data_IF_084496389408
#
_entry.id   IF_084496389408
#
_cell.length_a   1.000
_cell.length_b   1.000
_cell.length_c   1.000
_cell.angle_alpha   90.00
_cell.angle_beta   90.00
_cell.angle_gamma   90.00
#
_symmetry.space_group_name_H-M   'P 1'
#
loop_
_entity.id
_entity.type
_entity.pdbx_description
1 polymer ?
#
# COMPACT_ATOMS: atom_id res chain seq x y z
N UNK A 1 6.02 20.13 6.87
CA UNK A 1 6.22 20.87 5.93
C UNK A 1 4.02 21.03 5.65
N UNK A 2 3.48 20.15 4.70
CA UNK A 2 2.34 20.53 4.21
C UNK A 2 1.65 19.71 5.65
N UNK A 3 1.69 19.16 6.72
CA UNK A 3 1.06 18.86 7.60
C UNK A 3 1.12 20.30 9.13
N UNK A 4 2.27 20.89 9.22
CA UNK A 4 2.35 21.84 9.16
C UNK A 4 1.33 23.36 8.87
N UNK A 5 1.67 23.59 7.63
CA UNK A 5 0.95 24.39 7.00
C UNK A 5 0.54 24.45 5.30
N UNK A 6 -0.69 24.22 5.28
CA UNK A 6 -1.34 24.32 3.63
C UNK A 6 -0.85 25.28 2.64
N UNK A 7 -0.21 26.45 3.46
CA UNK A 7 -0.17 27.68 2.76
C UNK A 7 1.61 27.63 2.41
N UNK A 8 2.26 26.38 2.16
CA UNK A 8 3.51 26.03 1.72
C UNK A 8 3.87 25.59 0.58
N UNK A 9 3.74 26.59 -0.55
CA UNK A 9 3.48 26.84 -1.83
C UNK A 9 5.20 25.39 -2.57
N UNK A 10 6.61 25.21 -1.63
CA UNK A 10 7.31 24.54 -1.54
C UNK A 10 6.90 22.89 -1.59
N UNK A 11 5.85 22.44 -0.21
CA UNK A 11 5.53 21.52 0.22
C UNK A 11 4.72 21.02 -1.32
N UNK A 12 3.71 21.74 -2.06
CA UNK A 12 2.83 21.44 -2.74
C UNK A 12 3.31 21.34 -4.10
N UNK A 13 4.54 21.85 -4.35
CA UNK A 13 5.16 21.45 -5.58
C UNK A 13 6.39 20.08 -5.48
N UNK A 14 6.59 20.19 -4.53
CA UNK A 14 7.35 18.75 -3.72
C UNK A 14 6.55 17.39 -4.12
N UNK A 15 5.24 17.62 -3.66
CA UNK A 15 4.06 16.17 -3.71
C UNK A 15 3.37 16.25 -5.14
N UNK A 16 3.43 17.30 -5.92
CA UNK A 16 3.22 17.45 -7.36
C UNK A 16 4.35 16.65 -7.80
N UNK A 17 5.47 16.63 -7.74
CA UNK A 17 6.21 16.38 -8.40
C UNK A 17 6.42 14.75 -8.22
N UNK A 18 6.44 14.21 -6.95
CA UNK A 18 6.46 13.15 -6.38
C UNK A 18 5.26 12.12 -7.38
N UNK A 19 4.57 12.81 -7.22
CA UNK A 19 2.71 12.18 -7.58
C UNK A 19 2.95 11.73 -9.19
N UNK A 20 3.60 13.47 -9.87
CA UNK A 20 3.92 13.01 -11.30
C UNK A 20 5.14 11.86 -11.35
N UNK A 21 6.03 11.70 -10.64
CA UNK A 21 6.77 10.95 -11.14
C UNK A 21 6.70 9.45 -10.91
N UNK A 22 5.83 9.18 -9.91
CA UNK A 22 4.86 8.23 -9.62
C UNK A 22 3.99 7.70 -10.77
N UNK A 23 3.41 8.63 -11.23
CA UNK A 23 2.65 8.11 -12.08
C UNK A 23 3.14 7.90 -13.85
N UNK A 24 4.18 8.50 -13.88
CA UNK A 24 5.20 7.78 -15.10
C UNK A 24 5.71 6.67 -14.46
N UNK A 25 6.02 5.90 -13.17
CA UNK A 25 6.86 4.62 -12.90
C UNK A 25 5.49 3.53 -13.47
N UNK A 26 4.27 4.21 -13.02
CA UNK A 26 2.79 3.27 -13.42
C UNK A 26 3.11 3.08 -14.49
N UNK A 27 2.64 3.99 -15.43
CA UNK A 27 3.02 3.97 -16.96
C UNK A 27 3.68 3.30 -17.45
N UNK A 28 4.95 3.26 -16.71
CA UNK A 28 5.96 2.00 -17.13
C UNK A 28 6.32 0.39 -17.19
N UNK A 29 5.88 0.95 -15.79
CA UNK A 29 6.46 -0.70 -15.25
C UNK A 29 5.44 -1.02 -14.51
N UNK A 30 4.14 -0.84 -14.82
CA UNK A 30 2.47 -0.89 -13.42
C UNK A 30 2.63 -1.09 -12.52
N UNK A 31 1.80 -2.07 -11.87
CA UNK A 31 0.98 -1.56 -10.80
C UNK A 31 1.54 -2.88 -9.80
N UNK A 32 1.93 -3.28 -8.38
CA UNK A 32 1.99 -3.95 -7.61
C UNK A 32 1.10 -4.78 -6.87
N UNK A 33 1.67 -5.94 -5.80
CA UNK A 33 -0.01 -6.45 -5.05
C UNK A 33 -0.81 -5.42 -4.63
N UNK A 34 0.03 -4.46 -3.71
CA UNK A 34 -1.02 -3.27 -3.07
C UNK A 34 -1.96 -3.10 -3.55
N UNK A 35 -1.68 -2.61 -5.01
CA UNK A 35 -2.65 -2.07 -5.81
C UNK A 35 -3.39 -3.22 -6.11
N UNK A 36 -3.13 -4.41 -6.83
CA UNK A 36 -3.90 -5.89 -6.65
C UNK A 36 -4.80 -5.52 -5.70
N UNK A 37 -4.16 -5.92 -4.36
CA UNK A 37 -5.70 -5.82 -3.11
C UNK A 37 -6.21 -4.93 -2.85
N UNK A 38 -5.73 -3.65 -2.95
CA UNK A 38 -6.92 -2.77 -2.92
C UNK A 38 -8.13 -2.22 -3.87
N UNK A 39 -7.63 -2.51 -5.45
CA UNK A 39 -8.67 -2.59 -5.86
C UNK A 39 -9.84 -2.91 -5.76
N UNK A 40 -10.26 -4.41 -5.08
CA UNK A 40 -11.55 -4.88 -4.83
C UNK A 40 -12.11 -4.27 -3.93
N UNK A 41 -11.34 -3.83 -2.66
CA UNK A 41 -12.27 -3.20 -1.44
C UNK A 41 -12.64 -1.27 -1.85
N UNK A 42 -12.21 -0.92 -2.87
CA UNK A 42 -12.19 0.49 -3.80
C UNK A 42 -13.03 0.07 -4.35
N UNK A 43 -13.98 -0.90 -4.87
CA UNK A 43 -14.61 -1.21 -5.97
C UNK A 43 -16.01 -1.45 -5.02
N UNK A 44 -15.98 -2.25 -4.22
CA UNK A 44 -16.35 -2.83 -2.96
C UNK A 44 -17.36 -1.60 -2.35
N UNK A 45 -16.52 -0.63 -1.91
CA UNK A 45 -17.18 0.38 -1.04
C UNK A 45 -16.91 2.18 -1.49
N UNK A 46 -16.32 1.83 -2.40
CA UNK A 46 -15.95 3.23 -3.04
C UNK A 46 -15.10 4.22 -1.98
N UNK A 47 -13.99 3.64 -1.60
CA UNK A 47 -12.69 3.85 -0.54
C UNK A 47 -12.34 4.46 -1.48
N UNK A 48 -11.74 6.09 -0.79
CA UNK A 48 -10.59 6.83 -1.43
C UNK A 48 -9.40 5.87 -1.37
N UNK A 49 -9.05 5.32 -3.28
CA UNK A 49 -7.79 4.76 -3.25
C UNK A 49 -6.80 4.98 -2.30
N UNK A 50 -5.78 6.08 -2.15
CA UNK A 50 -5.06 6.14 -1.28
C UNK A 50 -5.00 5.61 0.17
N UNK A 51 -6.13 6.58 0.65
CA UNK A 51 -6.17 5.78 2.16
C UNK A 51 -6.44 3.94 1.72
N UNK A 52 -7.77 3.20 1.03
CA UNK A 52 -7.05 1.91 0.75
C UNK A 52 -5.72 1.03 0.76
N UNK A 53 -5.08 1.78 0.44
CA UNK A 53 -3.38 1.60 0.00
C UNK A 53 -2.83 1.83 1.15
N UNK A 54 -3.00 3.07 1.70
CA UNK A 54 -2.34 3.04 3.29
C UNK A 54 -2.45 1.74 4.14
N UNK A 55 -3.90 1.54 4.22
CA UNK A 55 -4.08 0.19 5.39
C UNK A 55 -3.65 -0.74 4.89
N UNK A 56 -3.34 -0.99 3.41
CA UNK A 56 -2.41 -2.70 3.09
C UNK A 56 -1.02 -2.36 2.59
N UNK A 57 -0.98 -1.48 2.67
CA UNK A 57 0.60 -1.54 1.61
C UNK A 57 1.56 -1.75 2.93
N UNK A 58 1.68 -1.49 4.14
CA UNK A 58 2.66 -1.94 5.82
C UNK A 58 2.35 -3.48 5.96
N UNK A 59 1.69 -4.41 5.90
CA UNK A 59 1.07 -5.56 5.99
C UNK A 59 1.43 -6.45 4.71
N UNK A 60 1.72 -6.05 3.50
CA UNK A 60 1.88 -6.27 2.02
C UNK A 60 3.53 -6.32 2.19
N UNK A 61 4.28 -5.08 2.73
CA UNK A 61 5.68 -4.94 2.97
C UNK A 61 5.96 -5.68 4.01
N UNK A 62 5.84 -6.04 4.89
CA UNK A 62 6.00 -7.24 6.00
C UNK A 62 6.26 -8.52 5.17
N UNK A 63 5.58 -9.00 4.21
CA UNK A 63 5.65 -10.10 3.24
C UNK A 63 6.25 -10.33 2.55
N UNK A 64 6.47 -9.15 1.39
CA UNK A 64 7.46 -8.75 0.45
C UNK A 64 8.96 -8.59 0.63
N UNK A 65 9.15 -7.49 1.91
CA UNK A 65 10.61 -7.55 2.30
C UNK A 65 11.33 -8.61 2.14
N UNK A 66 11.33 -9.92 2.43
CA UNK A 66 12.54 -10.89 2.65
C UNK A 66 12.53 -11.45 1.14
N UNK A 67 11.90 -10.91 0.25
CA UNK A 67 12.05 -11.52 -1.20
C UNK A 67 12.74 -10.57 -2.10
N UNK A 68 12.51 -8.89 -1.50
CA UNK A 68 13.74 -8.28 -2.24
C UNK A 68 14.60 -7.52 -0.78
N UNK A 69 15.13 -8.16 -0.11
CA UNK A 69 15.96 -7.45 1.07
C UNK A 69 16.21 -6.09 0.44
N UNK A 70 17.52 -6.15 -0.13
CA UNK A 70 18.55 -4.95 -0.36
C UNK A 70 17.41 -3.77 -0.81
N UNK A 71 16.52 -3.92 -1.84
CA UNK A 71 15.31 -2.73 -2.23
C UNK A 71 14.77 -2.45 -0.84
N UNK A 72 13.81 -2.99 -0.25
CA UNK A 72 13.49 -2.84 1.07
C UNK A 72 14.20 -1.82 2.07
N UNK A 73 15.66 -1.92 2.29
CA UNK A 73 16.16 -2.11 2.96
C UNK A 73 16.69 -0.03 2.79
N UNK A 74 16.72 -0.32 1.68
CA UNK A 74 16.57 1.31 0.62
C UNK A 74 15.33 2.36 1.01
N UNK A 75 14.08 1.46 1.12
CA UNK A 75 12.72 2.36 1.31
C UNK A 75 12.64 2.74 2.70
N UNK A 76 13.48 1.79 3.39
CA UNK A 76 13.48 1.71 5.06
C UNK A 76 13.97 2.74 5.42
N UNK A 77 15.51 2.74 4.92
CA UNK A 77 16.47 4.06 5.02
C UNK A 77 15.70 5.40 4.78
N UNK A 78 15.13 5.22 3.34
CA UNK A 78 14.56 6.89 3.27
C UNK A 78 13.60 7.10 4.43
N UNK A 79 12.98 6.36 4.60
CA UNK A 79 11.67 6.34 5.93
C UNK A 79 12.42 6.25 7.37
N UNK A 80 13.32 6.39 7.77
CA UNK A 80 14.00 6.45 8.68
C UNK A 80 14.30 4.98 9.56
N UNK A 81 14.26 4.30 9.18
CA UNK A 81 14.67 2.99 9.31
C UNK A 81 16.00 1.99 8.82
N UNK A 82 16.39 1.38 9.40
CA UNK A 82 17.70 0.37 9.37
C UNK A 82 18.43 -0.25 7.76
N UNK A 83 16.96 -1.43 7.92
CA UNK A 83 16.84 -2.54 7.14
C UNK A 83 15.60 -2.74 6.67
N UNK A 84 15.61 -3.87 5.77
CA UNK A 84 14.44 -4.40 5.52
C UNK A 84 13.63 -4.92 6.39
N UNK A 85 13.88 -5.11 7.47
CA UNK A 85 12.76 -5.73 8.83
C UNK A 85 12.05 -4.49 8.99
N UNK A 86 12.82 -3.43 9.10
CA UNK A 86 12.25 -1.82 9.56
C UNK A 86 11.20 -1.37 8.78
N UNK A 87 11.40 -1.77 7.23
CA UNK A 87 10.80 -0.93 6.59
C UNK A 87 8.94 -0.87 6.77
N UNK A 88 8.33 -2.24 6.76
CA UNK A 88 6.94 -1.83 7.16
C UNK A 88 6.54 -0.97 8.28
N UNK A 89 7.33 -1.17 9.76
CA UNK A 89 7.03 0.21 10.45
C UNK A 89 7.52 1.25 10.01
N UNK A 90 8.55 1.46 9.69
CA UNK A 90 9.04 3.17 8.80
C UNK A 90 7.93 3.55 8.16
N UNK A 91 7.30 2.47 7.57
CA UNK A 91 6.19 3.00 6.72
C UNK A 91 4.90 3.31 7.33
N UNK A 92 4.68 2.50 8.36
CA UNK A 92 3.90 2.67 9.80
C UNK A 92 4.01 4.38 10.20
N UNK A 93 5.13 4.32 10.96
CA UNK A 93 5.60 5.77 11.47
C UNK A 93 5.52 6.63 10.53
N UNK A 94 5.47 6.96 9.27
CA UNK A 94 5.50 7.75 8.05
C UNK A 94 4.05 7.87 7.83
N UNK A 95 3.36 6.83 7.70
CA UNK A 95 1.67 7.20 7.61
C UNK A 95 0.66 7.75 8.68
N UNK A 96 1.35 7.25 9.68
CA UNK A 96 0.73 7.74 11.10
C UNK A 96 1.12 9.36 11.45
N UNK A 97 2.46 9.73 11.26
CA UNK A 97 2.78 11.64 10.97
C UNK A 97 2.15 12.28 9.92
N UNK A 98 1.32 11.62 8.63
CA UNK A 98 0.65 12.23 7.96
C UNK A 98 -0.91 11.91 8.05
N UNK A 99 -1.94 11.29 9.23
CA UNK A 99 -2.60 11.06 9.85
C UNK A 99 -3.57 10.29 8.59
N UNK A 100 -2.62 8.86 8.28
CA UNK A 100 -2.94 8.14 7.28
C UNK A 100 -3.15 6.74 8.00
N UNK A 101 -2.69 6.67 9.07
CA UNK A 101 -2.65 5.23 9.90
C UNK A 101 -4.09 5.09 10.15
N UNK A 102 -4.84 4.31 9.29
CA UNK A 102 -5.78 3.54 8.93
C UNK A 102 -6.28 2.08 8.28
N UNK A 103 -7.24 1.47 8.78
CA UNK A 103 -7.78 0.33 8.56
C UNK A 103 -8.61 -0.28 7.45
N UNK A 104 -8.90 -1.51 6.84
CA UNK A 104 -9.64 -1.08 5.86
C UNK A 104 -10.76 -1.37 6.78
N UNK A 105 -11.30 -1.73 7.81
CA UNK A 105 -12.37 -1.57 8.90
C UNK A 105 -12.93 -0.04 9.16
N UNK A 106 -11.90 0.63 9.22
CA UNK A 106 -11.99 2.30 9.09
C UNK A 106 -13.12 2.86 8.35
N UNK A 107 -12.47 2.09 7.17
CA UNK A 107 -13.15 2.71 5.49
C UNK A 107 -14.43 1.73 5.10
N UNK A 108 -14.70 0.80 5.98
CA UNK A 108 -16.31 0.18 6.25
C UNK A 108 -15.87 -1.33 5.83
N UNK A 109 -15.07 -1.81 5.54
CA UNK A 109 -14.80 -3.26 5.14
C UNK A 109 -15.04 -3.69 6.13
N UNK A 110 -16.08 -5.24 6.29
CA UNK A 110 -15.74 -5.89 7.12
C UNK A 110 -15.62 -7.38 6.79
N UNK A 111 -15.16 -7.76 8.09
CA UNK A 111 -14.51 -9.79 8.24
C UNK A 111 -15.70 -10.43 6.54
N UNK A 112 -17.23 -10.13 6.20
CA UNK A 112 -17.43 -10.89 5.78
C UNK A 112 -17.48 -10.99 3.81
N UNK A 113 -17.00 -9.24 4.01
CA UNK A 113 -16.24 -8.80 2.63
C UNK A 113 -14.99 -9.61 1.67
N UNK A 114 -14.20 -9.97 2.98
CA UNK A 114 -13.10 -10.59 2.41
C UNK A 114 -12.64 -11.92 1.79
N UNK A 115 -13.74 -12.59 1.67
CA UNK A 115 -13.90 -13.76 0.65
C UNK A 115 -13.90 -13.21 -0.36
N UNK A 116 -15.27 -11.82 -0.84
CA UNK A 116 -15.47 -11.51 -2.33
C UNK A 116 -14.23 -10.84 -2.64
N UNK A 117 -13.94 -10.08 -1.89
CA UNK A 117 -11.97 -9.11 -2.30
C UNK A 117 -10.98 -10.10 -2.64
N UNK A 118 -10.95 -11.14 -1.94
CA UNK A 118 -10.35 -12.61 -2.11
C UNK A 118 -10.20 -12.90 -3.75
N UNK A 119 -11.62 -13.45 -3.91
CA UNK A 119 -11.95 -13.78 -5.01
C UNK A 119 -11.95 -13.15 -5.64
N UNK A 120 -12.24 -11.82 -6.19
CA UNK A 120 -12.47 -11.04 -6.97
C UNK A 120 -10.72 -10.31 -7.49
N UNK A 121 -9.74 -10.03 -6.43
CA UNK A 121 -8.43 -9.97 -6.38
C UNK A 121 -8.16 -10.85 -7.49
N UNK A 122 -8.09 -12.34 -6.91
CA UNK A 122 -7.33 -13.00 -7.66
C UNK A 122 -7.23 -13.26 -8.86
N UNK A 123 -8.95 -12.81 -9.66
CA UNK A 123 -9.43 -13.29 -10.65
C UNK A 123 -9.08 -11.78 -11.69
N UNK A 124 -9.50 -10.71 -10.96
CA UNK A 124 -9.37 -9.31 -11.80
C UNK A 124 -7.28 -8.75 -11.70
N UNK A 125 -6.87 -9.18 -10.58
CA UNK A 125 -5.94 -8.63 -10.38
C UNK A 125 -4.78 -9.42 -10.37
N UNK A 126 -4.87 -10.38 -10.97
CA UNK A 126 -3.79 -11.38 -10.91
C UNK A 126 -2.30 -10.87 -12.21
N UNK A 127 -2.27 -9.89 -12.89
CA UNK A 127 -1.78 -9.28 -13.28
C UNK A 127 -0.28 -8.37 -12.63
N UNK A 128 -1.46 -7.78 -11.44
CA UNK A 128 -0.69 -6.96 -10.31
C UNK A 128 -0.22 -7.41 -9.24
N UNK A 129 -0.50 -9.19 -8.65
CA UNK A 129 0.06 -9.71 -7.95
C UNK A 129 1.19 -10.60 -8.80
N UNK A 130 1.44 -11.21 -9.62
CA UNK A 130 2.30 -11.24 -10.53
C UNK A 130 3.64 -10.57 -10.88
N UNK A 131 3.19 -9.31 -10.63
CA UNK A 131 4.27 -7.96 -11.22
C UNK A 131 4.67 -8.00 -9.19
N UNK A 132 4.64 -8.28 -8.35
CA UNK A 132 5.43 -8.26 -7.09
C UNK A 132 6.52 -9.22 -7.05
N UNK A 133 7.45 -8.88 -5.85
CA UNK A 133 8.49 -9.70 -5.61
C UNK A 133 8.16 -11.31 -5.71
N UNK A 134 7.28 -11.36 -4.61
CA UNK A 134 6.51 -12.85 -4.15
C UNK A 134 5.21 -12.34 -4.75
N UNK A 135 4.33 -13.58 -5.55
CA UNK A 135 3.35 -14.15 -5.43
C UNK A 135 2.69 -14.56 -4.69
N UNK A 136 1.42 -13.72 -4.08
CA UNK A 136 0.44 -14.53 -2.97
C UNK A 136 -0.58 -15.70 -3.23
N UNK A 137 -0.72 -16.13 -2.56
CA UNK A 137 -1.85 -17.54 -2.34
C UNK A 137 -2.78 -17.08 -1.73
N UNK A 138 -3.93 -17.42 -2.62
CA UNK A 138 -5.40 -17.29 -2.56
C UNK A 138 -5.40 -16.86 -0.57
N UNK A 139 -5.03 -17.92 -0.04
CA UNK A 139 -4.99 -17.91 1.66
C UNK A 139 -4.29 -16.98 2.22
N UNK A 140 -3.43 -16.18 1.48
CA UNK A 140 -2.42 -15.07 2.26
C UNK A 140 -2.97 -14.03 1.73
N UNK A 141 -3.65 -13.78 0.55
CA UNK A 141 -4.51 -12.44 0.27
C UNK A 141 -5.80 -12.60 0.88
N UNK A 142 -6.30 -13.39 1.23
CA UNK A 142 -7.24 -13.51 2.69
C UNK A 142 -6.81 -12.86 4.14
N UNK A 143 -5.78 -13.42 4.51
CA UNK A 143 -4.90 -13.54 5.59
C UNK A 143 -4.89 -12.02 5.47
N UNK A 144 -4.03 -11.08 4.47
CA UNK A 144 -3.89 -9.75 4.48
C UNK A 144 -4.67 -8.93 4.78
N UNK A 145 -5.88 -9.20 4.03
CA UNK A 145 -7.43 -8.69 4.26
C UNK A 145 -7.48 -8.45 5.46
N UNK A 146 -8.10 -9.61 6.06
CA UNK A 146 -8.31 -9.30 7.90
C UNK A 146 -7.57 -9.27 8.78
N UNK A 147 -6.07 -9.32 8.02
CA UNK A 147 -5.40 -8.34 9.24
C UNK A 147 -5.36 -6.66 8.82
N UNK A 148 -6.16 -6.37 8.04
CA UNK A 148 -6.27 -5.05 7.38
C UNK A 148 -7.47 -4.67 8.32
N UNK A 149 -8.55 -5.07 8.65
CA UNK A 149 -9.57 -4.99 9.31
C UNK A 149 -9.44 -4.80 10.76
#
# INVERSE_FOLDING_TARGET
MLMESYDNDRAWEAVSLAATLGGMVIGVAGVSAAHGLEHPASGLKNIVHGRGLAALTPIIVDRLAPALPQKFAEVSKILGGKDETDCADSIRKFLKAIDLDVKLGDLGIVQDDVQWMTDNCMKISAGNLNNAPKVFSKEEVAEIYSLAI
#
